data_IF_393025628180
#
_entry.id   IF_393025628180
#
_cell.length_a   1.000
_cell.length_b   1.000
_cell.length_c   1.000
_cell.angle_alpha   90.00
_cell.angle_beta   90.00
_cell.angle_gamma   90.00
#
_symmetry.space_group_name_H-M   'P 1'
#
loop_
_entity.id
_entity.type
_entity.pdbx_description
1 polymer ?
#
# COMPACT_ATOMS: atom_id res chain seq x y z
N UNK A 1 -3.49 0.55 22.24
CA UNK A 1 -1.83 0.08 22.50
C UNK A 1 -1.62 -1.23 21.77
N UNK A 2 -1.85 -2.68 22.00
CA UNK A 2 -1.59 -3.62 21.72
C UNK A 2 -1.98 -3.92 20.30
N UNK A 3 -3.63 -3.93 20.29
CA UNK A 3 -4.18 -4.16 18.64
C UNK A 3 -3.72 -2.82 17.60
N UNK A 4 -3.24 -1.52 18.53
CA UNK A 4 -2.63 -0.61 17.36
C UNK A 4 -1.35 -1.11 16.87
N UNK A 5 -0.50 -1.76 17.55
CA UNK A 5 0.78 -1.93 17.14
C UNK A 5 0.51 -2.92 15.94
N UNK A 6 -0.34 -4.08 16.52
CA UNK A 6 -0.51 -5.48 15.54
C UNK A 6 -1.15 -4.60 13.94
N UNK A 7 -1.88 -3.51 14.05
CA UNK A 7 -2.62 -3.27 12.77
C UNK A 7 -1.50 -2.24 11.99
N UNK A 8 -0.49 -1.43 12.54
CA UNK A 8 0.59 -0.67 11.91
C UNK A 8 1.33 -1.37 11.38
N UNK A 9 1.36 -3.10 12.66
CA UNK A 9 2.16 -4.00 11.31
C UNK A 9 1.43 -4.34 10.21
N UNK A 10 0.53 -4.65 10.55
CA UNK A 10 -0.22 -5.00 9.39
C UNK A 10 0.04 -4.35 7.89
N UNK A 11 -0.24 -2.93 8.39
CA UNK A 11 0.02 -2.07 7.59
C UNK A 11 1.70 -2.01 6.82
N UNK A 12 2.46 -2.01 7.67
CA UNK A 12 3.71 -2.09 7.14
C UNK A 12 3.91 -3.27 6.26
N UNK A 13 3.46 -4.90 6.77
CA UNK A 13 3.48 -6.04 5.90
C UNK A 13 2.58 -5.57 4.50
N UNK A 14 1.78 -5.38 4.49
CA UNK A 14 0.89 -4.51 3.36
C UNK A 14 1.98 -3.81 2.52
N UNK A 15 2.25 -3.06 2.54
CA UNK A 15 3.06 -1.57 2.02
C UNK A 15 4.24 -2.82 1.31
N UNK A 16 5.46 -3.38 2.46
CA UNK A 16 6.27 -4.25 1.76
C UNK A 16 5.69 -4.92 0.56
N UNK A 17 4.76 -5.26 0.42
CA UNK A 17 4.28 -6.76 -0.59
C UNK A 17 3.58 -5.88 -1.57
N UNK A 18 3.04 -4.32 -1.72
CA UNK A 18 2.50 -3.74 -2.14
C UNK A 18 3.52 -2.75 -3.22
N UNK A 19 4.54 -2.54 -2.34
CA UNK A 19 6.06 -1.86 -3.04
C UNK A 19 6.45 -2.98 -4.36
N UNK A 20 6.45 -3.82 -4.02
CA UNK A 20 7.20 -5.39 -4.65
C UNK A 20 6.26 -5.69 -6.00
N UNK A 21 5.30 -5.68 -5.74
CA UNK A 21 3.95 -5.60 -6.43
C UNK A 21 3.97 -4.75 -7.91
N UNK A 22 3.99 -3.53 -7.34
CA UNK A 22 4.08 -2.05 -8.06
C UNK A 22 5.66 -2.19 -8.91
N UNK A 23 6.65 -2.35 -8.47
CA UNK A 23 7.77 -2.61 -9.07
C UNK A 23 7.49 -3.69 -10.28
N UNK A 24 6.75 -4.36 -10.48
CA UNK A 24 6.61 -6.16 -10.88
C UNK A 24 5.74 -5.17 -12.02
N UNK A 25 4.39 -4.40 -11.99
CA UNK A 25 4.03 -3.85 -12.98
C UNK A 25 4.89 -2.80 -14.19
N UNK A 26 5.54 -2.07 -12.96
CA UNK A 26 6.33 -1.16 -14.04
C UNK A 26 7.43 -1.97 -14.52
N UNK A 27 8.19 -2.71 -14.10
CA UNK A 27 9.16 -3.51 -15.27
C UNK A 27 8.24 -4.35 -16.00
N UNK A 28 6.85 -4.67 -16.13
CA UNK A 28 6.16 -5.99 -16.72
C UNK A 28 5.52 -5.36 -17.67
N UNK A 29 4.40 -3.59 -17.72
CA UNK A 29 4.10 -3.06 -18.39
C UNK A 29 4.72 -3.16 -19.99
N UNK A 30 3.72 -3.14 -20.95
CA UNK A 30 3.88 -3.40 -22.93
C UNK A 30 3.37 -2.62 -23.16
N UNK A 31 3.26 -2.39 -24.35
CA UNK A 31 2.22 -1.54 -25.70
C UNK A 31 2.26 -0.44 -25.52
N UNK A 32 0.87 0.14 -25.96
CA UNK A 32 0.79 1.08 -26.15
C UNK A 32 0.82 3.01 -24.63
N UNK A 33 0.58 1.60 -23.91
CA UNK A 33 0.50 2.61 -22.87
C UNK A 33 1.61 2.59 -21.86
N UNK A 34 2.60 1.92 -22.64
CA UNK A 34 3.74 1.86 -21.74
C UNK A 34 4.32 2.90 -20.90
N UNK A 35 5.04 4.00 -21.40
CA UNK A 35 5.21 5.16 -21.30
C UNK A 35 4.61 5.59 -20.15
N UNK A 36 2.71 5.94 -20.26
CA UNK A 36 2.15 6.52 -19.50
C UNK A 36 2.15 5.85 -18.07
N UNK A 37 2.09 4.19 -17.97
CA UNK A 37 2.17 3.16 -16.69
C UNK A 37 3.07 3.01 -16.50
N UNK A 38 4.31 3.08 -16.98
CA UNK A 38 5.50 2.91 -16.38
C UNK A 38 6.30 3.88 -15.07
N UNK A 39 5.81 5.03 -16.06
CA UNK A 39 6.28 6.17 -14.61
C UNK A 39 5.31 6.15 -13.62
N UNK A 40 4.13 5.71 -14.22
CA UNK A 40 3.07 6.13 -12.90
C UNK A 40 3.32 5.31 -12.02
N UNK A 41 3.53 3.98 -12.21
CA UNK A 41 3.90 2.68 -11.46
C UNK A 41 5.25 3.14 -10.60
N UNK A 42 5.85 4.03 -11.03
CA UNK A 42 6.84 4.68 -10.23
C UNK A 42 6.62 5.75 -9.59
N UNK A 43 5.97 6.30 -9.54
CA UNK A 43 5.32 7.18 -8.66
C UNK A 43 4.85 6.71 -7.55
N UNK A 44 4.03 5.35 -8.09
CA UNK A 44 3.04 4.33 -6.75
C UNK A 44 4.07 4.33 -6.22
N UNK A 45 4.94 3.43 -6.36
CA UNK A 45 6.12 2.62 -5.49
C UNK A 45 6.72 3.17 -4.82
N UNK A 46 7.20 4.47 -5.06
CA UNK A 46 7.93 5.54 -4.42
C UNK A 46 7.33 6.18 -3.11
N UNK A 47 5.91 6.68 -3.56
CA UNK A 47 5.06 7.03 -2.28
C UNK A 47 4.79 5.75 -1.59
N UNK A 48 4.66 4.74 -1.75
CA UNK A 48 4.26 3.77 -1.03
C UNK A 48 5.63 3.35 -0.39
N UNK A 49 7.00 3.20 -0.45
CA UNK A 49 8.21 3.02 -0.09
C UNK A 49 8.21 4.60 1.14
N UNK A 50 7.86 5.53 0.89
CA UNK A 50 8.06 6.09 2.18
C UNK A 50 7.09 6.18 2.93
N UNK A 51 5.64 5.78 3.01
CA UNK A 51 4.91 5.43 3.69
C UNK A 51 5.31 4.19 4.35
N UNK A 52 5.54 2.90 4.11
CA UNK A 52 6.32 1.75 4.26
C UNK A 52 7.30 2.47 5.51
N UNK A 53 8.23 3.01 5.40
CA UNK A 53 9.24 3.48 6.13
C UNK A 53 8.28 4.64 7.48
N UNK A 54 7.51 5.40 7.07
CA UNK A 54 6.97 6.56 8.22
C UNK A 54 5.92 5.64 9.02
N UNK A 55 5.20 4.52 8.63
CA UNK A 55 4.57 3.61 9.63
C UNK A 55 5.49 2.76 10.71
N UNK A 56 6.72 2.10 9.54
CA UNK A 56 7.60 1.81 10.70
C UNK A 56 8.54 2.27 12.06
N UNK A 57 8.84 3.40 11.26
CA UNK A 57 9.30 4.40 12.53
C UNK A 57 8.10 4.83 13.12
N UNK A 58 6.84 5.19 12.80
CA UNK A 58 5.58 5.41 13.66
C UNK A 58 5.49 4.43 14.79
N UNK A 59 5.18 3.43 14.57
CA UNK A 59 4.91 1.92 14.58
C UNK A 59 6.50 1.55 16.09
N UNK A 60 8.09 1.82 15.92
CA UNK A 60 8.92 2.07 16.98
C UNK A 60 8.22 3.16 18.11
N UNK A 61 8.40 4.41 17.48
CA UNK A 61 7.90 5.28 18.22
C UNK A 61 7.02 5.20 19.81
N UNK A 62 6.04 4.63 19.00
CA UNK A 62 4.93 4.48 20.39
C UNK A 62 5.46 2.83 20.57
N UNK A 63 6.44 2.35 20.60
CA UNK A 63 6.79 1.32 21.06
C UNK A 63 6.82 -0.32 21.04
N UNK A 64 6.40 -0.29 19.25
CA UNK A 64 6.05 -1.90 18.88
C UNK A 64 7.14 -2.11 17.97
N UNK A 65 7.47 -3.22 17.44
CA UNK A 65 8.48 -3.86 16.40
C UNK A 65 7.92 -4.19 15.50
N UNK A 66 8.58 -3.39 14.03
CA UNK A 66 7.37 -3.49 12.74
C UNK A 66 8.22 -4.79 12.46
N UNK A 67 7.38 -5.43 11.67
CA UNK A 67 7.79 -6.75 10.84
C UNK A 67 9.04 -6.16 9.52
N UNK A 68 9.81 -7.43 9.60
CA UNK A 68 11.56 -6.64 8.73
C UNK A 68 11.75 -7.62 7.85
N UNK A 69 11.17 -8.92 7.78
CA UNK A 69 11.37 -10.15 6.59
C UNK A 69 10.47 -9.96 5.69
N UNK A 70 10.63 -10.46 4.73
CA UNK A 70 10.18 -11.18 3.19
C UNK A 70 8.83 -11.69 3.89
N UNK A 71 9.36 -12.74 4.67
CA UNK A 71 8.42 -13.70 5.06
C UNK A 71 7.21 -13.40 5.92
N UNK A 72 7.56 -12.31 6.76
CA UNK A 72 6.44 -11.89 7.23
C UNK A 72 5.59 -10.86 7.08
N UNK A 73 6.45 -9.87 6.05
CA UNK A 73 5.31 -8.96 5.42
C UNK A 73 4.61 -10.11 4.32
N UNK A 74 4.49 -11.42 3.57
CA UNK A 74 3.88 -12.36 3.23
C UNK A 74 2.44 -13.08 4.01
N UNK A 75 3.43 -13.40 5.10
CA UNK A 75 2.20 -14.01 6.21
C UNK A 75 1.28 -12.90 6.62
N UNK A 76 1.49 -12.05 6.73
CA UNK A 76 0.56 -10.78 7.63
C UNK A 76 -0.03 -9.65 6.75
N UNK A 77 0.33 -8.98 5.24
CA UNK A 77 0.00 -8.51 4.70
C UNK A 77 -1.53 -9.16 4.27
N UNK A 78 -2.50 -7.72 3.79
CA UNK A 78 -3.58 -8.22 2.98
C UNK A 78 -4.16 -8.49 1.74
N UNK A 79 -2.74 -7.97 1.24
CA UNK A 79 -2.71 -7.29 -0.42
C UNK A 79 -1.52 -9.10 -0.36
N UNK A 80 -1.90 -9.93 -1.60
CA UNK A 80 -1.27 -10.74 -2.15
C UNK A 80 -0.74 -10.47 -3.37
N UNK A 81 0.70 -11.45 -3.29
CA UNK A 81 1.60 -11.15 -4.81
C UNK A 81 1.34 -12.39 -5.66
N UNK A 82 1.75 -12.53 -6.70
CA UNK A 82 1.86 -13.60 -7.24
C UNK A 82 3.26 -13.33 -8.37
N UNK A 83 3.71 -14.25 -9.23
CA UNK A 83 4.79 -14.46 -10.29
C UNK A 83 4.15 -13.66 -11.35
N UNK A 84 5.10 -12.79 -12.10
CA UNK A 84 4.46 -12.14 -13.36
C UNK A 84 3.92 -14.01 -14.72
N UNK A 85 3.48 -13.26 -15.16
CA UNK A 85 3.32 -14.19 -16.79
C UNK A 85 2.57 -13.74 -17.61
N UNK A 86 3.17 -13.65 -18.51
CA UNK A 86 3.26 -13.15 -20.19
C UNK A 86 1.77 -12.83 -20.81
N UNK A 87 0.91 -12.63 -20.12
CA UNK A 87 -0.49 -12.49 -20.17
C UNK A 87 -1.15 -11.43 -19.45
N UNK A 88 -0.79 -10.30 -18.70
CA UNK A 88 -1.50 -10.00 -18.34
C UNK A 88 -1.72 -8.27 -18.99
N UNK A 89 -2.61 -7.42 -19.41
CA UNK A 89 -2.72 -6.18 -20.16
C UNK A 89 -2.79 -5.39 -19.38
N UNK A 90 -2.42 -4.17 -19.66
CA UNK A 90 -1.94 -3.19 -19.06
C UNK A 90 -3.13 -2.26 -18.14
N UNK A 91 -4.01 -2.61 -18.84
CA UNK A 91 -5.71 -2.22 -17.64
C UNK A 91 -5.93 -3.56 -16.77
N UNK A 92 -5.67 -4.49 -17.02
CA UNK A 92 -5.70 -5.76 -15.96
C UNK A 92 -4.95 -4.90 -14.67
N UNK A 93 -3.48 -5.03 -15.01
CA UNK A 93 -2.24 -4.32 -14.04
C UNK A 93 -2.89 -2.96 -13.38
N UNK A 94 -3.92 -1.78 -14.18
CA UNK A 94 -4.42 -0.85 -13.21
C UNK A 94 -6.05 -1.50 -12.17
N UNK A 95 -6.57 -2.28 -12.78
CA UNK A 95 -7.71 -3.32 -11.68
C UNK A 95 -6.92 -3.58 -10.81
N UNK A 96 -5.62 -4.48 -10.98
CA UNK A 96 -5.31 -4.84 -9.55
C UNK A 96 -4.75 -3.73 -8.70
N UNK A 97 -4.16 -2.64 -9.04
CA UNK A 97 -4.14 -1.95 -8.26
C UNK A 97 -4.84 -1.07 -7.28
N UNK A 98 -5.96 -1.14 -8.07
CA UNK A 98 -7.34 -0.58 -7.63
C UNK A 98 -7.50 -1.22 -6.74
N UNK A 99 -7.93 -2.62 -6.53
CA UNK A 99 -8.08 -3.54 -5.91
C UNK A 99 -7.12 -4.06 -4.50
N UNK A 100 -5.80 -3.56 -4.74
CA UNK A 100 -4.59 -3.31 -3.91
C UNK A 100 -5.27 -2.55 -3.30
N UNK A 101 -5.37 -1.07 -3.72
CA UNK A 101 -5.60 -0.13 -2.84
C UNK A 101 -7.05 0.08 -1.83
N UNK A 102 -7.83 -0.41 -2.28
CA UNK A 102 -9.25 -1.12 -1.65
C UNK A 102 -8.64 -1.88 -0.64
N UNK A 103 -8.11 -2.57 -0.33
CA UNK A 103 -7.59 -3.69 0.59
C UNK A 103 -6.82 -2.45 1.63
N UNK A 104 -5.42 -2.14 1.13
CA UNK A 104 -4.93 -0.91 2.19
C UNK A 104 -5.85 -0.22 2.69
N UNK A 105 -6.88 0.59 1.56
CA UNK A 105 -7.97 1.51 2.21
C UNK A 105 -8.54 0.87 3.89
N UNK A 106 -9.02 -0.33 4.05
CA UNK A 106 -9.47 -1.11 4.50
C UNK A 106 -8.64 -0.66 6.26
N UNK A 107 -7.69 -1.68 6.12
CA UNK A 107 -6.21 -1.26 6.81
C UNK A 107 -6.03 -0.31 7.37
N UNK A 108 -5.93 0.84 6.55
CA UNK A 108 -5.90 2.32 7.33
C UNK A 108 -7.27 2.90 8.23
N UNK A 109 -8.55 2.52 7.39
CA UNK A 109 -9.72 2.37 8.65
C UNK A 109 -9.50 1.81 9.35
N UNK A 110 -9.09 0.74 9.91
CA UNK A 110 -8.85 0.15 11.31
C UNK A 110 -7.99 0.39 11.85
N UNK A 111 -6.62 1.37 11.02
CA UNK A 111 -5.94 2.20 11.77
C UNK A 111 -6.35 3.22 12.48
N UNK A 112 -6.79 4.50 11.94
CA UNK A 112 -7.27 5.74 12.28
C UNK A 112 -8.61 5.19 13.79
N UNK A 113 -9.28 4.28 13.17
CA UNK A 113 -10.20 3.96 14.40
C UNK A 113 -10.01 3.31 15.92
N UNK A 114 -8.73 2.62 15.80
CA UNK A 114 -7.75 2.20 16.61
C UNK A 114 -6.83 3.35 17.47
N UNK A 115 -6.59 4.05 16.63
CA UNK A 115 -5.98 5.07 17.10
C UNK A 115 -6.83 5.85 18.11
N UNK A 116 -7.59 6.27 17.40
CA UNK A 116 -8.70 7.04 18.03
C UNK A 116 -8.80 6.53 19.60
N UNK A 117 -9.44 5.37 19.73
CA UNK A 117 -9.34 4.53 20.49
C UNK A 117 -8.55 4.62 22.04
N UNK A 118 -7.29 4.64 21.25
CA UNK A 118 -5.87 4.90 21.87
C UNK A 118 -6.03 6.15 22.33
N UNK A 119 -6.54 6.80 21.71
CA UNK A 119 -6.17 8.90 21.97
C UNK A 119 -4.57 9.26 21.36
N UNK A 120 -4.43 8.62 20.57
CA UNK A 120 -3.45 8.46 19.74
C UNK A 120 -3.65 9.47 18.46
N UNK A 121 -3.73 10.48 18.44
CA UNK A 121 -4.06 11.56 17.78
C UNK A 121 -3.17 11.30 16.27
N UNK A 122 -1.69 11.64 16.48
CA UNK A 122 -0.51 11.48 15.41
C UNK A 122 -0.63 10.36 14.77
N UNK A 123 -0.84 9.03 14.85
CA UNK A 123 -1.02 7.91 14.55
C UNK A 123 -2.36 7.67 13.87
N UNK A 124 -3.41 8.73 14.07
CA UNK A 124 -5.20 8.76 13.25
C UNK A 124 -4.53 9.89 11.89
N UNK A 125 -3.92 10.93 12.04
CA UNK A 125 -3.88 11.99 11.69
C UNK A 125 -2.47 11.02 9.99
N UNK A 126 -1.47 10.45 10.78
CA UNK A 126 -1.10 9.53 9.45
C UNK A 126 -1.48 8.24 8.70
N UNK A 127 -2.60 7.77 9.08
CA UNK A 127 -3.30 7.09 8.86
C UNK A 127 -4.53 7.72 7.64
N UNK A 128 -4.79 8.62 7.87
CA UNK A 128 -5.89 9.63 7.32
C UNK A 128 -5.62 10.51 6.35
N UNK A 129 -4.14 11.02 6.17
CA UNK A 129 -3.25 11.17 5.22
C UNK A 129 -3.03 10.53 4.32
N UNK A 130 -2.54 9.35 4.69
CA UNK A 130 -2.43 7.70 3.60
C UNK A 130 -3.96 7.25 2.84
N UNK A 131 -4.48 7.16 3.91
CA UNK A 131 -5.86 6.84 3.05
C UNK A 131 -6.09 8.07 2.11
N UNK A 132 -6.38 9.25 1.82
CA UNK A 132 -6.74 10.68 1.48
C UNK A 132 -5.95 10.52 0.03
N UNK A 133 -4.74 10.26 0.24
CA UNK A 133 -3.78 10.01 -1.02
C UNK A 133 -4.03 8.83 -1.92
N UNK A 134 -4.19 7.72 -1.25
CA UNK A 134 -4.48 6.71 -2.29
C UNK A 134 -6.39 6.22 -2.96
N UNK A 135 -7.06 7.21 -1.67
CA UNK A 135 -8.38 7.68 -2.67
C UNK A 135 -8.01 8.47 -3.92
N UNK A 136 -7.44 9.87 -4.04
CA UNK A 136 -6.94 10.43 -4.95
C UNK A 136 -6.19 9.55 -5.86
N UNK A 137 -5.67 8.61 -5.77
CA UNK A 137 -5.10 7.70 -6.71
C UNK A 137 -5.91 6.99 -7.79
N UNK A 138 -6.94 6.43 -6.72
CA UNK A 138 -8.23 5.51 -7.01
C UNK A 138 -9.18 6.15 -8.08
N UNK A 139 -9.10 7.28 -7.43
CA UNK A 139 -9.96 8.28 -8.60
C UNK A 139 -9.20 8.57 -10.19
N UNK A 140 -8.24 9.15 -9.88
CA UNK A 140 -7.06 8.80 -11.42
C UNK A 140 -7.19 7.74 -12.16
N UNK A 141 -6.90 6.52 -11.38
CA UNK A 141 -6.63 5.70 -12.46
C UNK A 141 -8.23 4.77 -12.49
N UNK A 142 -9.01 5.15 -11.58
CA UNK A 142 -10.62 4.51 -12.27
C UNK A 142 -10.91 5.22 -13.84
N UNK A 143 -10.63 6.67 -13.78
CA UNK A 143 -10.47 7.52 -15.02
C UNK A 143 -9.98 6.79 -15.87
N UNK A 144 -8.33 6.63 -15.97
CA UNK A 144 -8.03 5.82 -16.92
C UNK A 144 -8.48 4.48 -17.65
N UNK A 145 -9.08 4.18 -16.62
CA UNK A 145 -9.81 3.11 -17.22
C UNK A 145 -11.07 3.40 -18.26
N UNK A 146 -11.61 4.56 -17.48
CA UNK A 146 -13.18 4.95 -18.35
C UNK A 146 -12.83 4.84 -19.87
#
# INVERSE_FOLDING_TARGET
MKQLHDQLNKIVATQGVLFTKLHQHHWYVKGPNFFTLHEKFEELYDEVNAQFDEFAERLLTIGGHPYSTLAEFIEHSSIKEAPYTDKVPAEEMVKTVLADFELAVKDLEKGIELAGEAGDDDTEDLCIGYKTSLEKHMWMLQYYLD
#
